data_IF_710490694433
#
_entry.id   IF_710490694433
#
_cell.length_a   1.000
_cell.length_b   1.000
_cell.length_c   1.000
_cell.angle_alpha   90.00
_cell.angle_beta   90.00
_cell.angle_gamma   90.00
#
_symmetry.space_group_name_H-M   'P 1'
#
loop_
_entity.id
_entity.type
_entity.pdbx_description
1 polymer ?
#
# COMPACT_ATOMS: atom_id res chain seq x y z
N UNK A 1 39.73 15.53 -5.37
CA UNK A 1 40.57 13.99 -4.96
C UNK A 1 39.80 13.27 -4.09
N UNK A 2 39.21 12.43 -4.54
CA UNK A 2 38.43 11.39 -3.96
C UNK A 2 38.44 10.55 -3.80
N UNK A 3 39.07 9.82 -2.41
CA UNK A 3 39.11 8.31 -1.98
C UNK A 3 38.15 7.72 -1.95
N UNK A 4 37.63 6.69 -3.09
CA UNK A 4 36.87 5.31 -3.00
C UNK A 4 37.53 4.83 -1.87
N UNK A 5 36.55 4.43 -1.08
CA UNK A 5 37.05 3.46 0.45
C UNK A 5 36.47 2.18 -0.23
N UNK A 6 37.39 0.93 -0.23
CA UNK A 6 37.27 -0.37 -1.17
C UNK A 6 36.00 -0.52 0.72
N UNK A 7 35.14 -1.60 -0.48
CA UNK A 7 34.13 -2.31 0.56
C UNK A 7 35.09 -3.35 1.30
N UNK A 8 34.58 -3.64 2.59
CA UNK A 8 34.29 -4.55 3.43
C UNK A 8 34.48 -5.86 2.65
N UNK A 9 35.34 -6.84 2.80
CA UNK A 9 35.29 -7.98 2.34
C UNK A 9 34.23 -9.15 2.36
N UNK A 10 33.48 -9.54 1.48
CA UNK A 10 31.87 -10.32 1.64
C UNK A 10 32.50 -11.17 2.94
N UNK A 11 31.84 -11.36 3.76
CA UNK A 11 31.52 -12.93 4.51
C UNK A 11 31.65 -13.59 4.01
N UNK A 12 32.15 -14.50 3.90
CA UNK A 12 32.43 -16.08 3.15
C UNK A 12 30.93 -16.55 2.58
N UNK A 13 30.56 -16.49 1.39
CA UNK A 13 29.50 -17.29 1.11
C UNK A 13 29.87 -18.47 1.24
N UNK A 14 29.13 -19.29 2.42
CA UNK A 14 28.99 -20.56 2.66
C UNK A 14 28.83 -21.33 1.20
N UNK A 15 29.68 -21.86 0.77
CA UNK A 15 29.73 -22.70 -0.51
C UNK A 15 28.30 -23.79 -0.66
N UNK A 16 27.38 -23.42 -1.30
CA UNK A 16 26.38 -23.89 -1.40
C UNK A 16 27.04 -25.29 -2.23
N UNK A 17 26.99 -26.59 -1.37
CA UNK A 17 27.27 -27.82 -1.72
C UNK A 17 25.98 -28.35 -2.45
N UNK A 18 26.88 -28.61 -3.68
CA UNK A 18 25.58 -28.95 -4.81
C UNK A 18 25.32 -30.62 -4.06
N UNK A 19 24.58 -30.45 -3.16
CA UNK A 19 23.52 -31.64 -2.89
C UNK A 19 23.27 -32.26 -4.05
N UNK A 20 23.86 -33.82 -4.96
CA UNK A 20 23.41 -34.52 -6.21
C UNK A 20 23.00 -35.40 -5.27
N UNK A 21 21.29 -35.10 -5.26
CA UNK A 21 20.11 -35.81 -4.52
C UNK A 21 18.91 -35.38 -5.39
N UNK A 22 18.38 -36.35 -6.43
CA UNK A 22 17.36 -36.75 -7.11
C UNK A 22 16.11 -36.42 -6.82
N UNK A 23 15.89 -36.32 -5.15
CA UNK A 23 14.45 -36.17 -5.00
C UNK A 23 14.72 -34.78 -4.09
N UNK A 24 15.13 -33.62 -4.42
CA UNK A 24 14.94 -32.78 -3.58
C UNK A 24 13.79 -32.05 -4.03
N UNK A 25 12.61 -32.49 -3.74
CA UNK A 25 11.83 -31.78 -4.02
C UNK A 25 11.26 -30.83 -3.39
N UNK A 26 12.02 -29.38 -4.54
CA UNK A 26 11.75 -28.21 -4.42
C UNK A 26 10.31 -27.53 -3.69
N UNK A 27 10.56 -27.48 -2.31
CA UNK A 27 8.97 -26.97 -1.83
C UNK A 27 8.51 -25.40 -2.63
N UNK A 28 8.12 -25.40 -3.82
CA UNK A 28 7.13 -24.06 -4.10
C UNK A 28 6.41 -23.66 -3.33
N UNK A 29 6.98 -22.49 -2.51
CA UNK A 29 5.70 -21.65 -2.01
C UNK A 29 5.18 -21.26 -3.39
N UNK A 30 4.14 -21.41 -3.42
CA UNK A 30 3.00 -20.96 -4.74
C UNK A 30 2.57 -20.32 -3.82
N UNK A 31 2.28 -18.60 -3.93
CA UNK A 31 1.86 -17.50 -3.37
C UNK A 31 0.64 -17.97 -4.47
N UNK A 32 -0.64 -18.13 -3.97
CA UNK A 32 -1.19 -18.36 -4.20
C UNK A 32 -2.33 -16.78 -4.34
N UNK A 33 -1.80 -16.00 -5.33
CA UNK A 33 -2.76 -14.16 -5.43
C UNK A 33 -4.18 -14.98 -5.29
N UNK A 34 -5.20 -14.77 -4.18
CA UNK A 34 -6.24 -14.78 -4.30
C UNK A 34 -6.90 -14.39 -5.61
N UNK A 35 -6.90 -14.62 -6.54
CA UNK A 35 -7.80 -14.17 -7.49
C UNK A 35 -9.09 -13.81 -7.40
N UNK A 36 -9.46 -12.64 -6.71
CA UNK A 36 -11.03 -13.08 -6.27
C UNK A 36 -11.17 -11.57 -5.87
N UNK A 37 -10.74 -10.55 -5.17
CA UNK A 37 -10.67 -8.91 -5.07
C UNK A 37 -9.30 -8.25 -5.01
N UNK A 38 -8.91 -7.22 -5.75
CA UNK A 38 -7.68 -6.82 -5.81
C UNK A 38 -8.20 -5.56 -4.23
N UNK A 39 -6.81 -5.45 -4.02
CA UNK A 39 -7.38 -4.43 -2.70
C UNK A 39 -7.45 -3.42 -2.74
N UNK A 40 -9.12 -2.94 -2.87
CA UNK A 40 -9.47 -1.89 -2.37
C UNK A 40 -8.82 -1.09 -1.40
N UNK A 41 -8.82 -0.07 -1.76
CA UNK A 41 -7.98 1.20 -0.70
C UNK A 41 -8.97 1.09 0.75
N UNK A 42 -8.69 0.39 2.18
CA UNK A 42 -9.90 0.39 2.65
C UNK A 42 -9.95 1.77 3.47
N UNK A 43 -11.68 1.88 3.57
CA UNK A 43 -11.83 3.14 3.81
C UNK A 43 -12.44 4.29 2.58
N UNK A 44 -12.35 3.68 1.43
CA UNK A 44 -11.74 4.86 0.23
C UNK A 44 -13.32 5.30 -0.28
N UNK A 45 -14.26 3.96 -0.23
CA UNK A 45 -15.99 4.23 -0.28
C UNK A 45 -16.12 5.59 0.78
N UNK A 46 -15.72 5.52 1.89
CA UNK A 46 -16.33 6.10 3.21
C UNK A 46 -15.94 7.19 2.89
N UNK A 47 -14.42 7.94 2.51
CA UNK A 47 -14.06 9.28 2.09
C UNK A 47 -15.13 9.34 0.97
N UNK A 48 -15.36 8.71 -0.24
CA UNK A 48 -15.86 9.06 -1.18
C UNK A 48 -17.40 9.82 -0.30
N UNK A 49 -17.86 8.80 -0.02
CA UNK A 49 -19.27 8.99 0.67
C UNK A 49 -19.20 10.36 1.64
N UNK A 50 -18.43 10.56 2.45
CA UNK A 50 -17.89 11.79 3.30
C UNK A 50 -18.06 13.29 2.56
N UNK A 51 -16.76 13.04 1.61
CA UNK A 51 -16.89 13.86 0.37
C UNK A 51 -18.17 14.33 -0.63
N UNK A 52 -19.54 13.72 -0.33
CA UNK A 52 -20.53 13.43 -1.47
C UNK A 52 -20.40 12.96 -2.73
N UNK A 53 -19.28 12.17 -3.54
CA UNK A 53 -19.03 11.74 -4.18
C UNK A 53 -19.53 10.50 -4.31
N UNK A 54 -19.78 9.85 -5.66
CA UNK A 54 -20.19 8.70 -6.00
C UNK A 54 -19.19 7.76 -6.97
N UNK A 55 -18.36 8.40 -7.82
CA UNK A 55 -17.41 7.88 -8.54
C UNK A 55 -16.46 7.24 -8.20
N UNK A 56 -16.92 5.89 -6.80
CA UNK A 56 -15.78 5.47 -6.19
C UNK A 56 -15.08 4.45 -7.30
N UNK A 57 -15.61 3.65 -8.28
CA UNK A 57 -15.61 2.45 -8.95
C UNK A 57 -14.10 2.97 -9.81
N UNK A 58 -14.47 4.55 -10.50
CA UNK A 58 -13.27 5.24 -11.08
C UNK A 58 -11.77 5.42 -10.25
N UNK A 59 -12.02 6.00 -8.75
CA UNK A 59 -11.09 6.19 -8.16
C UNK A 59 -10.36 4.43 -7.35
N UNK A 60 -11.40 3.45 -7.46
CA UNK A 60 -10.85 1.93 -7.42
C UNK A 60 -10.15 1.66 -8.72
N UNK A 61 -10.05 1.96 -9.78
CA UNK A 61 -9.38 1.64 -11.01
C UNK A 61 -8.35 2.24 -10.82
N UNK A 62 -7.83 3.84 -10.68
CA UNK A 62 -7.35 4.53 -10.70
C UNK A 62 -5.79 3.74 -9.70
N UNK A 63 -6.54 3.51 -8.30
CA UNK A 63 -5.41 3.22 -6.96
C UNK A 63 -5.08 1.77 -8.04
N UNK A 64 -5.95 1.13 -8.17
CA UNK A 64 -5.01 -0.26 -9.10
C UNK A 64 -4.11 -0.11 -9.95
N UNK A 65 -4.31 0.95 -10.76
CA UNK A 65 -3.35 1.22 -11.92
C UNK A 65 -1.78 2.23 -11.68
N UNK A 66 -1.97 2.71 -10.32
CA UNK A 66 -1.02 3.39 -9.60
C UNK A 66 -0.24 2.69 -8.58
N UNK A 67 -1.01 1.75 -8.38
CA UNK A 67 -0.72 0.70 -6.87
C UNK A 67 -1.08 1.50 -6.05
N UNK A 68 -2.15 2.54 -5.18
CA UNK A 68 -2.00 2.62 -4.33
C UNK A 68 -2.69 1.79 -3.31
N UNK A 69 -2.30 0.88 -2.49
CA UNK A 69 -2.96 -0.07 -1.30
C UNK A 69 -3.55 0.91 0.11
N UNK A 70 -3.11 2.31 0.13
CA UNK A 70 -3.46 3.28 1.58
C UNK A 70 -3.85 4.50 1.53
N UNK A 71 -4.86 4.87 2.27
CA UNK A 71 -5.19 6.52 1.95
C UNK A 71 -4.35 7.62 1.97
N UNK A 72 -3.17 7.45 2.84
CA UNK A 72 -1.86 8.17 2.81
C UNK A 72 -1.24 8.17 1.18
N UNK A 73 -1.27 6.92 0.48
CA UNK A 73 -0.62 7.11 -0.41
C UNK A 73 -1.32 7.79 -1.52
N UNK A 74 -3.12 7.76 -1.27
CA UNK A 74 -3.70 8.45 -2.11
C UNK A 74 -3.98 10.14 -2.38
N UNK A 75 -3.42 10.45 -0.94
CA UNK A 75 -3.17 11.78 -0.53
C UNK A 75 -2.01 12.23 -1.01
N UNK A 76 -0.60 11.70 -0.89
CA UNK A 76 0.40 11.61 -1.71
C UNK A 76 0.17 12.25 -3.12
N UNK A 77 -0.56 11.39 -3.95
CA UNK A 77 -0.77 11.71 -5.53
C UNK A 77 -2.50 12.59 -5.68
N UNK A 78 -2.47 12.92 -4.76
CA UNK A 78 -3.86 13.73 -4.64
C UNK A 78 -4.05 14.86 -5.63
N UNK A 79 -3.17 15.25 -6.35
CA UNK A 79 -3.71 15.88 -7.62
C UNK A 79 -3.68 15.31 -8.89
N UNK A 80 -3.12 14.09 -8.69
CA UNK A 80 -3.19 13.28 -10.33
C UNK A 80 -4.93 12.31 -9.99
N UNK A 81 -5.26 12.14 -9.02
CA UNK A 81 -6.37 11.28 -8.66
C UNK A 81 -7.63 12.61 -9.53
N UNK A 82 -7.61 13.59 -8.62
CA UNK A 82 -8.66 14.55 -8.91
C UNK A 82 -8.53 15.42 -10.41
N UNK A 83 -7.28 15.09 -11.13
CA UNK A 83 -7.59 15.03 -12.63
C UNK A 83 -8.00 13.48 -12.87
N UNK A 84 -7.73 12.61 -12.73
CA UNK A 84 -8.04 11.13 -13.35
C UNK A 84 -9.76 11.65 -13.09
N UNK A 85 -10.50 12.15 -12.10
CA UNK A 85 -11.38 11.59 -11.14
C UNK A 85 -12.40 13.23 -12.26
N UNK A 86 -11.95 13.83 -12.68
CA UNK A 86 -11.98 15.69 -13.23
C UNK A 86 -13.19 16.08 -11.98
N UNK A 87 -12.39 16.19 -10.90
CA UNK A 87 -13.46 16.48 -9.87
C UNK A 87 -13.10 18.20 -9.99
N UNK A 88 -14.25 19.33 -9.91
CA UNK A 88 -14.28 20.34 -9.71
C UNK A 88 -13.48 20.63 -8.19
N UNK A 89 -13.22 22.12 -8.41
CA UNK A 89 -12.52 22.92 -7.56
C UNK A 89 -13.39 22.51 -5.72
N UNK A 90 -14.40 22.49 -5.76
CA UNK A 90 -15.08 22.47 -4.68
C UNK A 90 -15.62 21.22 -4.32
N UNK A 91 -15.61 19.99 -5.10
CA UNK A 91 -15.22 18.98 -4.64
C UNK A 91 -13.65 18.20 -4.34
N UNK A 92 -12.97 18.83 -5.19
CA UNK A 92 -11.64 18.58 -4.58
C UNK A 92 -11.47 18.77 -2.94
N UNK A 93 -11.53 19.98 -2.61
CA UNK A 93 -11.83 20.41 -1.20
C UNK A 93 -12.46 19.31 -0.36
N UNK A 94 -13.53 19.31 -0.38
CA UNK A 94 -14.73 18.12 -0.30
C UNK A 94 -13.86 17.05 0.39
N UNK A 95 -13.22 16.56 -0.88
CA UNK A 95 -12.24 15.20 -0.80
C UNK A 95 -11.11 15.55 -0.30
N UNK A 96 -10.61 16.47 -0.16
CA UNK A 96 -9.39 16.72 0.34
C UNK A 96 -9.32 16.30 1.88
N UNK A 97 -10.27 17.02 2.40
CA UNK A 97 -11.12 17.20 3.91
C UNK A 97 -11.22 15.82 4.23
N UNK A 98 -11.98 14.89 3.36
CA UNK A 98 -12.41 13.58 3.97
C UNK A 98 -11.67 12.67 3.82
N UNK A 99 -10.38 12.49 2.81
CA UNK A 99 -9.35 11.48 2.80
C UNK A 99 -7.99 11.95 3.93
N UNK A 100 -7.94 13.45 4.27
CA UNK A 100 -7.46 13.48 5.82
C UNK A 100 -7.93 13.02 7.11
N UNK A 101 -8.96 13.15 7.07
CA UNK A 101 -9.43 12.52 8.22
C UNK A 101 -9.39 11.15 8.61
N UNK A 102 -9.98 10.86 7.17
CA UNK A 102 -9.76 8.73 7.73
C UNK A 102 -8.29 8.38 7.76
N UNK A 103 -7.38 9.12 6.86
CA UNK A 103 -5.97 8.88 6.75
C UNK A 103 -5.60 8.28 8.49
N UNK A 104 -6.25 9.64 9.12
CA UNK A 104 -5.56 9.92 10.42
C UNK A 104 -6.36 9.31 11.43
N UNK A 105 -7.56 8.39 11.08
CA UNK A 105 -8.89 8.17 11.92
C UNK A 105 -8.27 6.66 11.86
N UNK A 106 -7.67 5.83 11.32
CA UNK A 106 -7.09 4.60 11.77
C UNK A 106 -5.65 4.42 12.61
N UNK A 107 -4.72 5.81 12.15
CA UNK A 107 -3.54 5.66 13.21
C UNK A 107 -4.10 5.53 14.34
N UNK A 108 -4.76 6.07 15.10
CA UNK A 108 -5.68 6.43 16.84
C UNK A 108 -6.42 5.41 16.68
N UNK A 109 -7.29 4.64 16.33
CA UNK A 109 -7.48 3.11 16.34
C UNK A 109 -6.81 1.96 16.36
N UNK A 110 -5.68 1.57 16.46
CA UNK A 110 -4.21 1.23 15.89
C UNK A 110 -3.71 1.19 17.70
N UNK A 111 -3.60 2.30 18.15
CA UNK A 111 -2.90 2.68 19.01
C UNK A 111 -3.50 2.28 20.28
N UNK A 112 -5.06 2.18 20.50
CA UNK A 112 -6.09 1.74 21.23
C UNK A 112 -5.96 0.12 21.91
N UNK A 113 -5.53 -0.83 20.46
CA UNK A 113 -5.84 -1.78 20.96
C UNK A 113 -4.69 -2.68 20.96
N UNK A 114 -3.77 -2.18 21.44
CA UNK A 114 -2.39 -2.09 21.61
C UNK A 114 -2.07 -2.51 23.75
N UNK A 115 -3.06 -1.93 24.05
CA UNK A 115 -2.92 -1.80 25.65
C UNK A 115 -4.12 -2.83 26.50
N UNK A 116 -4.55 -3.42 25.20
CA UNK A 116 -5.69 -4.48 26.18
C UNK A 116 -5.17 -5.94 26.22
N UNK A 117 -4.26 -6.47 25.99
CA UNK A 117 -3.52 -7.53 26.39
C UNK A 117 -1.93 -7.57 27.56
N UNK A 118 -2.28 -6.59 28.63
CA UNK A 118 -2.28 -7.47 29.97
C UNK A 118 -3.21 -6.97 31.10
N UNK A 119 -3.78 -8.25 31.08
CA UNK A 119 -4.89 -8.40 32.50
C UNK A 119 -4.78 -9.79 32.28
#
# INVERSE_FOLDING_TARGET
MVRILPMPEAEKCIPCHRVESLDEQTMYRKWTVVKGTIPQVPGLTDVFRDAGLTCTSKAEQWCESTGAAFLEEVLEEFDAICEFLELDKASRFGFFIALHKHAQGRSAALSRNASARVG
#
